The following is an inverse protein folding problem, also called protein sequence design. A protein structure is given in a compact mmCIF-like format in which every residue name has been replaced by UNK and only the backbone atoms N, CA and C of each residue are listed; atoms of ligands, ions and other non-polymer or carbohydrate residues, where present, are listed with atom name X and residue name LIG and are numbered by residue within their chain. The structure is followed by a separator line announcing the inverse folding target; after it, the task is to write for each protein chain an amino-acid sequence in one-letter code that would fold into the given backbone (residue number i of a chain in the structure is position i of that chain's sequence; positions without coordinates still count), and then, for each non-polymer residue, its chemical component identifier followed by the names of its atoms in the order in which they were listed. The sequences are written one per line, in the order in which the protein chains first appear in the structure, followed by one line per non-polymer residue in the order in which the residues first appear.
data_IF_006717731585
#
_entry.id   IF_006717731585
#
_cell.length_a   1.000
_cell.length_b   1.000
_cell.length_c   1.000
_cell.angle_alpha   90.00
_cell.angle_beta   90.00
_cell.angle_gamma   90.00
#
_symmetry.space_group_name_H-M   'P 1'
#
loop_
_entity.id
_entity.type
_entity.pdbx_description
1 polymer ?
#
# COMPACT_ATOMS: atom_id res chain seq x y z
N UNK A 1 47.98 32.77 -20.26
CA UNK A 1 47.42 32.95 -19.07
C UNK A 1 46.32 32.29 -19.16
N UNK A 2 45.47 31.82 -20.25
CA UNK A 2 43.93 31.65 -20.84
C UNK A 2 43.68 29.70 -20.93
N UNK A 3 44.78 29.31 -21.48
CA UNK A 3 44.91 28.03 -21.78
C UNK A 3 44.66 27.03 -20.11
N UNK A 4 45.36 27.15 -18.88
CA UNK A 4 45.25 26.59 -18.20
C UNK A 4 43.99 26.55 -17.11
N UNK A 5 43.37 27.84 -17.30
CA UNK A 5 42.08 28.02 -16.88
C UNK A 5 40.97 27.46 -17.69
N UNK A 6 41.08 26.88 -19.16
CA UNK A 6 40.09 26.50 -19.89
C UNK A 6 40.64 24.70 -19.14
N UNK A 7 41.72 23.92 -18.90
CA UNK A 7 41.38 22.93 -18.62
C UNK A 7 40.45 22.38 -17.44
N UNK A 8 40.87 23.03 -16.03
CA UNK A 8 40.10 23.37 -15.03
C UNK A 8 38.24 23.16 -14.87
N UNK A 9 38.09 24.29 -16.25
CA UNK A 9 36.72 24.58 -16.19
C UNK A 9 36.32 23.57 -17.23
N UNK A 10 37.10 22.79 -17.72
CA UNK A 10 36.41 21.19 -18.63
C UNK A 10 36.31 19.91 -18.02
N UNK A 11 37.14 19.95 -16.81
CA UNK A 11 36.91 19.12 -15.69
C UNK A 11 36.25 19.14 -14.65
N UNK A 12 35.74 20.33 -14.12
CA UNK A 12 34.51 20.52 -13.92
C UNK A 12 33.38 20.39 -14.63
N UNK A 13 33.36 20.74 -15.66
CA UNK A 13 31.98 20.80 -16.63
C UNK A 13 31.89 18.80 -17.03
N UNK A 14 32.79 18.03 -16.78
CA UNK A 14 32.86 16.60 -17.23
C UNK A 14 32.12 15.96 -16.05
N UNK A 15 32.80 16.34 -14.70
CA UNK A 15 32.95 15.56 -13.45
C UNK A 15 31.14 16.10 -13.06
N UNK A 16 30.90 17.66 -13.33
CA UNK A 16 29.53 17.33 -13.15
C UNK A 16 28.48 16.87 -14.03
N UNK A 17 28.86 16.77 -15.33
CA UNK A 17 28.28 15.52 -16.61
C UNK A 17 27.66 14.11 -15.76
N UNK A 18 29.22 13.84 -15.09
CA UNK A 18 29.28 12.70 -14.78
C UNK A 18 28.34 12.06 -13.47
N UNK A 19 28.35 13.48 -12.88
CA UNK A 19 27.08 13.20 -11.58
C UNK A 19 25.99 13.09 -12.02
N UNK A 20 25.69 14.12 -12.72
CA UNK A 20 24.07 14.33 -13.11
C UNK A 20 23.50 13.01 -13.65
N UNK A 21 24.41 12.34 -14.75
CA UNK A 21 24.07 11.25 -15.36
C UNK A 21 23.91 9.90 -14.25
N UNK A 22 24.57 10.37 -12.57
CA UNK A 22 24.84 8.93 -12.30
C UNK A 22 22.96 9.42 -11.00
N UNK A 23 22.61 10.72 -11.17
CA UNK A 23 21.71 10.74 -10.34
C UNK A 23 20.47 10.85 -11.03
N UNK A 24 20.61 10.86 -12.64
CA UNK A 24 19.84 10.22 -13.39
C UNK A 24 19.34 8.70 -12.94
N UNK A 25 20.52 7.89 -13.57
CA UNK A 25 20.34 7.20 -13.26
C UNK A 25 19.54 6.24 -11.82
N UNK A 26 20.08 7.10 -10.69
CA UNK A 26 19.81 6.28 -9.73
C UNK A 26 18.26 6.67 -9.46
N UNK A 27 17.72 8.08 -9.72
CA UNK A 27 15.97 8.60 -9.91
C UNK A 27 15.46 7.45 -10.74
N UNK A 28 15.68 7.00 -12.14
CA UNK A 28 15.02 6.40 -12.79
C UNK A 28 14.84 5.12 -12.45
N UNK A 29 16.15 4.22 -11.70
CA UNK A 29 16.00 2.75 -11.87
C UNK A 29 15.76 2.93 -10.38
N UNK A 30 15.94 3.69 -9.52
CA UNK A 30 15.29 3.59 -8.14
C UNK A 30 14.05 3.67 -7.51
N UNK A 31 13.24 4.12 -8.31
CA UNK A 31 11.16 3.73 -8.22
C UNK A 31 10.57 2.59 -8.83
N UNK A 32 11.10 1.80 -9.62
CA UNK A 32 10.45 0.53 -9.81
C UNK A 32 9.80 -0.43 -8.35
N UNK A 33 11.17 -0.07 -7.56
CA UNK A 33 10.81 -0.77 -6.24
C UNK A 33 9.69 -0.11 -5.21
N UNK A 34 9.13 1.22 -5.29
CA UNK A 34 8.62 2.18 -4.76
C UNK A 34 6.73 1.76 -5.23
N UNK A 35 6.95 1.85 -6.51
CA UNK A 35 5.59 1.64 -7.30
C UNK A 35 5.17 0.26 -7.11
N UNK A 36 5.90 -0.86 -7.28
CA UNK A 36 5.53 -2.10 -6.95
C UNK A 36 4.86 -1.93 -5.52
N UNK A 37 4.63 -1.70 -4.56
CA UNK A 37 4.58 -1.49 -3.39
C UNK A 37 3.32 -1.19 -3.21
N UNK A 38 2.94 -0.24 -3.89
CA UNK A 38 1.43 0.58 -4.03
C UNK A 38 0.63 -0.21 -4.86
N UNK A 39 0.92 -0.86 -5.68
CA UNK A 39 0.34 -1.55 -7.01
C UNK A 39 -0.16 -2.95 -6.40
N UNK A 40 -0.29 -3.06 -4.61
CA UNK A 40 -1.22 -4.08 -3.92
C UNK A 40 -2.20 -3.77 -3.14
N UNK A 41 -3.25 -3.31 -4.13
CA UNK A 41 -4.54 -2.90 -3.79
C UNK A 41 -4.69 -3.99 -3.05
N UNK A 42 -4.77 -3.61 -1.58
CA UNK A 42 -5.41 -4.62 -0.11
C UNK A 42 -7.20 -4.26 -0.34
N UNK A 43 -7.63 -5.47 0.08
CA UNK A 43 -8.77 -5.05 0.25
C UNK A 43 -9.04 -5.32 1.81
N UNK A 44 -9.82 -4.18 2.20
CA UNK A 44 -10.05 -4.33 4.09
C UNK A 44 -11.15 -5.40 4.39
N UNK A 45 -11.14 -6.67 4.81
CA UNK A 45 -12.18 -7.30 5.47
C UNK A 45 -12.11 -7.15 6.88
N UNK A 46 -13.12 -7.21 7.25
CA UNK A 46 -13.72 -7.80 8.63
C UNK A 46 -14.40 -8.97 9.00
N UNK A 47 -14.04 -9.76 9.95
CA UNK A 47 -14.67 -10.88 10.37
C UNK A 47 -15.37 -10.43 11.23
N UNK A 48 -16.66 -11.30 11.63
CA UNK A 48 -17.59 -10.74 12.73
C UNK A 48 -18.10 -12.20 13.49
N UNK A 49 -18.29 -12.09 14.70
CA UNK A 49 -18.35 -13.12 15.37
C UNK A 49 -19.75 -12.74 16.17
N UNK A 50 -20.83 -14.08 16.03
CA UNK A 50 -21.83 -13.72 17.20
C UNK A 50 -21.34 -14.33 18.18
N UNK A 51 -21.03 -13.95 19.82
CA UNK A 51 -20.93 -14.31 20.87
C UNK A 51 -21.89 -15.48 21.33
N UNK A 52 -23.32 -15.77 20.72
CA UNK A 52 -24.20 -16.41 21.60
C UNK A 52 -23.94 -18.20 20.62
N UNK A 53 -23.69 -18.08 19.41
CA UNK A 53 -24.18 -19.00 18.58
C UNK A 53 -22.82 -19.43 17.79
N UNK A 54 -21.39 -18.55 18.06
CA UNK A 54 -20.64 -18.72 17.13
C UNK A 54 -20.26 -18.63 15.76
N UNK A 55 -21.58 -17.93 14.98
CA UNK A 55 -21.85 -17.28 13.68
C UNK A 55 -20.63 -16.38 13.44
N UNK A 56 -19.79 -16.97 12.35
CA UNK A 56 -18.75 -15.98 11.61
C UNK A 56 -19.07 -15.66 10.20
N UNK A 57 -19.00 -14.76 9.74
CA UNK A 57 -19.04 -13.81 8.26
C UNK A 57 -18.14 -12.52 8.45
N UNK A 58 -17.40 -12.21 7.19
CA UNK A 58 -16.40 -11.64 6.78
C UNK A 58 -17.14 -10.72 6.09
N UNK A 59 -17.19 -9.70 6.06
CA UNK A 59 -17.73 -8.24 4.89
C UNK A 59 -16.65 -7.54 5.11
N UNK A 60 -16.94 -6.18 3.97
CA UNK A 60 -16.33 -5.11 4.02
C UNK A 60 -16.50 -4.33 5.30
N UNK A 61 -15.40 -3.84 5.39
CA UNK A 61 -14.98 -2.62 6.56
C UNK A 61 -15.52 -1.71 6.13
N UNK A 62 -16.77 -1.13 7.33
CA UNK A 62 -17.38 0.19 7.02
C UNK A 62 -16.18 1.46 8.27
N UNK A 63 -16.53 2.15 7.61
CA UNK A 63 -14.87 3.68 8.61
C UNK A 63 -15.60 4.02 10.13
N UNK A 64 -15.03 3.46 10.88
CA UNK A 64 -15.17 4.17 12.14
C UNK A 64 -15.30 2.46 12.86
N UNK A 65 -15.10 1.27 12.54
CA UNK A 65 -15.05 0.54 13.43
C UNK A 65 -14.25 -0.52 13.63
N UNK A 66 -14.00 -0.66 14.53
CA UNK A 66 -13.24 -1.47 15.57
C UNK A 66 -13.44 -2.71 15.97
N UNK A 67 -12.00 -3.27 16.05
CA UNK A 67 -11.94 -4.96 16.64
C UNK A 67 -12.50 -4.61 18.54
N UNK A 68 -13.91 -5.83 18.63
CA UNK A 68 -14.64 -5.96 19.69
C UNK A 68 -15.54 -5.00 19.92
N UNK A 69 -16.31 -3.88 18.71
CA UNK A 69 -17.09 -3.41 18.44
C UNK A 69 -18.10 -4.10 18.12
N UNK A 70 -19.62 -3.79 18.82
CA UNK A 70 -21.09 -4.87 18.38
C UNK A 70 -21.86 -3.95 17.45
N UNK A 71 -22.05 -4.41 16.56
CA UNK A 71 -22.32 -4.07 14.99
C UNK A 71 -23.44 -4.51 14.28
N UNK A 72 -24.61 -5.22 15.72
CA UNK A 72 -25.57 -5.25 14.91
C UNK A 72 -26.34 -6.59 15.53
N UNK A 73 -27.15 -7.52 15.42
CA UNK A 73 -27.85 -8.76 16.10
C UNK A 73 -27.42 -9.96 15.15
N UNK A 74 -27.30 -11.08 15.10
CA UNK A 74 -27.28 -12.23 14.89
C UNK A 74 -28.53 -12.42 14.56
N UNK A 75 -28.98 -12.76 12.97
CA UNK A 75 -29.48 -13.21 12.03
C UNK A 75 -30.14 -15.10 12.45
N UNK A 76 -29.09 -15.69 12.71
CA UNK A 76 -29.80 -17.06 13.30
C UNK A 76 -29.81 -17.07 14.75
N UNK A 77 -30.02 -16.23 15.90
CA UNK A 77 -29.98 -16.65 17.29
C UNK A 77 -30.20 -14.87 17.91
N UNK A 78 -30.09 -14.40 17.67
CA UNK A 78 -30.43 -13.22 18.11
C UNK A 78 -29.23 -12.38 18.92
N UNK A 79 -28.58 -13.06 19.25
CA UNK A 79 -27.21 -12.55 20.09
C UNK A 79 -26.49 -11.15 19.14
N UNK A 80 -25.76 -10.93 19.88
CA UNK A 80 -24.73 -9.85 19.68
C UNK A 80 -23.93 -10.12 18.44
N UNK A 81 -23.59 -9.28 17.23
CA UNK A 81 -22.68 -9.60 16.58
C UNK A 81 -21.30 -8.55 17.39
N UNK A 82 -20.06 -9.10 17.25
CA UNK A 82 -19.15 -8.47 17.62
C UNK A 82 -17.73 -8.82 16.60
N UNK A 83 -16.94 -7.32 16.08
CA UNK A 83 -16.00 -7.37 15.22
C UNK A 83 -14.75 -8.03 15.86
N UNK A 84 -14.70 -9.30 15.00
CA UNK A 84 -13.27 -10.62 15.53
C UNK A 84 -12.29 -10.04 15.47
N UNK A 85 -11.99 -9.64 13.94
CA UNK A 85 -10.58 -8.93 13.99
C UNK A 85 -11.04 -8.04 12.16
N UNK A 86 -10.01 -7.24 11.91
CA UNK A 86 -10.06 -6.68 10.72
C UNK A 86 -8.40 -6.90 10.06
N UNK A 87 -8.74 -7.14 9.07
CA UNK A 87 -7.13 -7.45 8.04
C UNK A 87 -7.08 -6.82 6.67
N UNK A 88 -5.69 -6.65 6.15
CA UNK A 88 -5.92 -6.14 4.81
C UNK A 88 -5.82 -7.64 3.95
N UNK A 89 -6.76 -8.02 3.07
CA UNK A 89 -6.02 -9.50 2.38
C UNK A 89 -5.30 -8.67 0.70
N UNK A 90 -4.59 -9.35 -0.12
CA UNK A 90 -4.37 -8.82 -1.32
C UNK A 90 -5.69 -9.50 -2.24
N UNK A 91 -5.66 -8.03 -2.77
CA UNK A 91 -6.43 -9.06 -3.69
C UNK A 91 -6.00 -9.32 -4.87
N UNK A 92 -6.99 -10.66 -5.65
CA UNK A 92 -6.27 -10.96 -6.79
C UNK A 92 -6.34 -10.44 -8.19
N UNK A 93 -5.58 -10.47 -9.22
CA UNK A 93 -5.60 -10.15 -10.27
C UNK A 93 -7.58 -10.07 -10.63
N UNK A 94 -7.98 -11.09 -10.64
CA UNK A 94 -9.07 -11.33 -10.98
C UNK A 94 -10.45 -10.77 -10.25
N UNK A 95 -10.47 -10.11 -9.00
CA UNK A 95 -11.13 -9.67 -8.92
C UNK A 95 -11.14 -7.83 -8.43
N UNK A 96 -9.76 -7.94 -8.96
CA UNK A 96 -9.64 -6.75 -9.69
C UNK A 96 -10.37 -5.83 -10.25
N UNK A 97 -11.18 -6.57 -11.61
CA UNK A 97 -12.44 -6.22 -12.59
C UNK A 97 -13.00 -5.83 -12.08
N UNK A 98 -14.17 -6.33 -10.90
CA UNK A 98 -15.26 -5.87 -10.73
C UNK A 98 -15.64 -5.04 -9.32
N UNK A 99 -14.60 -4.22 -9.36
CA UNK A 99 -14.25 -2.83 -8.17
C UNK A 99 -13.56 -1.46 -9.04
N UNK A 100 -13.26 -1.54 -10.06
CA UNK A 100 -13.12 -0.76 -11.58
C UNK A 100 -14.78 -0.71 -12.05
#
# INVERSE_FOLDING_TARGET
MNFIMQFESLGILVLFLVLLLLLLYYTVFSPRRVLKRMNRLSALRMEVTCLKCGYREVRGVEKGVYVGMVIGKCSRCGGDLVVHSIYAEKISPSERRYIT
#
